data_IF_057513852993
#
_entry.id   IF_057513852993
#
_cell.length_a   1.000
_cell.length_b   1.000
_cell.length_c   1.000
_cell.angle_alpha   90.00
_cell.angle_beta   90.00
_cell.angle_gamma   90.00
#
_symmetry.space_group_name_H-M   'P 1'
#
loop_
_entity.id
_entity.type
_entity.pdbx_description
1 polymer ?
#
# COMPACT_ATOMS: atom_id res chain seq x y z
N UNK A 1 -17.57 1.63 3.90
CA UNK A 1 -15.95 1.78 3.48
C UNK A 1 -15.66 2.61 4.96
N UNK A 2 -14.79 1.35 5.51
CA UNK A 2 -13.93 1.99 7.01
C UNK A 2 -12.91 2.85 6.06
N UNK A 3 -12.87 4.14 6.85
CA UNK A 3 -12.00 5.62 6.53
C UNK A 3 -10.16 4.72 7.17
N UNK A 4 -9.46 4.66 6.03
CA UNK A 4 -8.06 3.90 6.17
C UNK A 4 -7.31 5.11 7.21
N UNK A 5 -6.99 4.05 8.72
CA UNK A 5 -6.35 4.74 9.09
C UNK A 5 -4.70 5.42 9.14
N UNK A 6 -4.36 6.60 8.91
CA UNK A 6 -3.11 7.32 8.93
C UNK A 6 -2.13 6.45 9.85
N UNK A 7 -0.74 6.68 9.37
CA UNK A 7 0.49 6.03 9.63
C UNK A 7 1.46 7.36 10.48
N UNK A 8 1.83 7.22 11.76
CA UNK A 8 2.47 7.95 12.03
C UNK A 8 4.34 7.47 12.06
N UNK A 9 4.92 8.15 11.94
CA UNK A 9 6.26 8.06 12.17
C UNK A 9 6.72 7.36 13.49
N UNK A 10 7.00 6.53 14.05
CA UNK A 10 7.85 6.17 15.81
C UNK A 10 8.02 7.60 15.90
N UNK A 11 8.63 9.13 15.70
CA UNK A 11 9.44 9.90 15.99
C UNK A 11 7.86 10.84 16.29
N UNK A 12 6.77 10.57 15.80
CA UNK A 12 5.69 11.05 15.64
C UNK A 12 5.67 12.56 14.49
N UNK A 13 6.98 12.78 13.99
CA UNK A 13 7.58 13.95 13.06
C UNK A 13 6.62 13.86 11.54
N UNK A 14 6.27 12.82 11.08
CA UNK A 14 5.62 12.28 9.41
C UNK A 14 4.68 11.57 9.52
N UNK A 15 3.81 11.68 8.96
CA UNK A 15 2.51 10.76 8.85
C UNK A 15 2.37 10.49 6.70
N UNK A 16 2.07 9.61 7.25
CA UNK A 16 1.71 8.64 5.89
C UNK A 16 0.11 8.28 6.10
N UNK A 17 -0.66 8.99 4.82
CA UNK A 17 -2.00 9.26 4.57
C UNK A 17 -2.90 8.77 3.21
N UNK A 18 -3.49 8.06 3.09
CA UNK A 18 -4.35 7.80 1.55
C UNK A 18 -5.64 9.75 1.58
N UNK A 19 -4.84 10.27 0.50
CA UNK A 19 -5.66 11.70 -0.35
C UNK A 19 -5.92 10.86 -1.98
N UNK A 20 -6.92 12.08 -2.32
CA UNK A 20 -7.29 12.27 -3.67
C UNK A 20 -5.84 12.72 -4.40
N UNK A 21 -5.45 12.44 -5.71
CA UNK A 21 -4.41 12.87 -6.05
C UNK A 21 -5.03 13.21 -7.80
N UNK A 22 -4.81 14.29 -8.57
CA UNK A 22 -5.19 14.15 -9.96
C UNK A 22 -4.15 13.33 -10.62
N UNK A 23 -5.01 13.21 -11.18
CA UNK A 23 -3.83 12.12 -12.30
C UNK A 23 -3.51 12.32 -13.56
N UNK A 24 -4.26 13.77 -13.90
CA UNK A 24 -4.11 14.45 -15.27
C UNK A 24 -4.61 13.61 -16.49
N UNK A 25 -4.58 14.05 -17.95
CA UNK A 25 -5.05 13.62 -18.98
C UNK A 25 -6.49 13.04 -18.77
N UNK A 26 -7.64 14.36 -18.07
CA UNK A 26 -9.01 14.13 -17.91
C UNK A 26 -9.12 12.76 -17.00
N UNK A 27 -8.29 12.15 -16.32
CA UNK A 27 -8.30 10.82 -15.55
C UNK A 27 -9.14 10.86 -13.87
N UNK A 28 -9.16 12.12 -13.85
CA UNK A 28 -9.33 13.15 -12.16
C UNK A 28 -9.06 12.62 -11.49
N UNK A 29 -9.28 12.44 -9.77
CA UNK A 29 -8.75 12.39 -8.79
C UNK A 29 -9.10 10.53 -8.41
N UNK A 30 -7.96 10.04 -8.25
CA UNK A 30 -7.31 8.93 -7.41
C UNK A 30 -6.81 8.60 -6.15
N UNK A 31 -7.28 8.10 -5.35
CA UNK A 31 -7.15 7.68 -4.27
C UNK A 31 -5.39 7.34 -3.97
N UNK A 32 -3.99 7.85 -3.34
CA UNK A 32 -2.98 7.63 -3.70
C UNK A 32 -2.51 7.43 -2.05
N UNK A 33 -1.12 7.30 -1.85
CA UNK A 33 -0.64 7.09 -0.37
C UNK A 33 0.14 8.64 -0.41
N UNK A 34 0.33 9.43 0.18
CA UNK A 34 0.77 11.03 0.65
C UNK A 34 1.95 10.83 2.03
N UNK A 35 3.13 11.40 1.86
CA UNK A 35 3.71 11.73 2.72
C UNK A 35 3.63 13.23 3.29
N UNK A 36 3.14 13.67 4.57
CA UNK A 36 3.35 14.84 4.77
C UNK A 36 4.87 15.22 6.17
N UNK A 37 5.21 15.92 6.05
CA UNK A 37 6.08 16.31 7.15
C UNK A 37 5.31 17.38 8.61
N UNK A 38 5.06 16.97 9.99
CA UNK A 38 4.26 17.19 10.84
C UNK A 38 4.81 18.36 11.52
N UNK A 39 6.70 18.88 11.37
CA UNK A 39 7.56 19.52 12.23
C UNK A 39 7.36 20.95 11.85
N UNK A 40 6.60 21.20 10.08
CA UNK A 40 5.94 22.44 10.09
C UNK A 40 4.74 22.93 9.34
N UNK A 41 3.80 23.80 9.56
CA UNK A 41 2.43 24.02 9.46
C UNK A 41 2.33 24.27 8.09
N UNK A 42 3.30 24.88 7.44
CA UNK A 42 3.44 25.09 6.28
C UNK A 42 3.96 23.94 4.91
N UNK A 43 3.92 22.58 5.47
CA UNK A 43 4.56 21.36 4.86
C UNK A 43 2.90 21.13 4.25
N UNK A 44 3.74 20.93 2.91
CA UNK A 44 2.39 20.17 1.54
C UNK A 44 2.54 18.29 1.99
N UNK A 45 1.91 17.89 1.28
CA UNK A 45 1.46 16.13 1.54
C UNK A 45 2.49 16.25 0.25
N UNK A 46 3.26 15.04 -0.19
CA UNK A 46 4.08 14.87 -1.13
C UNK A 46 3.28 13.46 -1.58
N UNK A 47 3.02 13.06 -2.70
CA UNK A 47 2.18 11.93 -3.13
C UNK A 47 3.51 10.83 -3.58
N UNK A 48 3.26 9.78 -2.73
CA UNK A 48 4.60 8.51 -2.80
C UNK A 48 3.57 7.65 -4.05
N UNK A 49 2.66 7.52 -4.07
CA UNK A 49 2.17 6.58 -5.62
C UNK A 49 0.98 7.47 -6.36
N UNK A 50 0.76 6.95 -7.97
CA UNK A 50 0.68 7.43 -9.28
C UNK A 50 -0.31 6.38 -9.76
N UNK A 51 -0.93 6.74 -10.74
CA UNK A 51 -1.50 5.70 -11.84
C UNK A 51 -3.13 5.56 -11.20
N UNK A 52 -3.60 5.68 -12.70
CA UNK A 52 -5.27 5.29 -12.53
C UNK A 52 -5.57 4.09 -11.67
N UNK A 53 -5.53 3.86 -10.54
CA UNK A 53 -5.68 3.21 -9.57
C UNK A 53 -5.99 3.21 -7.61
N UNK A 54 -6.79 2.95 -7.28
CA UNK A 54 -7.09 3.49 -6.21
C UNK A 54 -6.33 2.51 -4.90
N UNK A 55 -6.19 3.45 -3.83
CA UNK A 55 -5.52 2.82 -2.69
C UNK A 55 -6.38 2.99 -1.65
N UNK A 56 -6.88 1.88 -0.94
CA UNK A 56 -7.52 1.66 -0.44
C UNK A 56 -7.62 1.74 1.33
N UNK A 57 -6.66 0.91 1.64
CA UNK A 57 -5.87 0.91 2.82
C UNK A 57 -4.78 0.78 2.68
N UNK A 58 -3.82 1.29 4.12
CA UNK A 58 -2.42 1.50 4.82
C UNK A 58 -2.10 0.14 6.07
N UNK A 59 -1.66 -0.52 6.01
CA UNK A 59 -0.95 -1.49 6.13
C UNK A 59 -0.33 -1.65 7.17
N UNK A 60 1.29 -0.98 7.04
CA UNK A 60 2.37 -1.06 7.27
C UNK A 60 2.94 0.13 7.21
N UNK A 61 4.05 0.94 7.86
CA UNK A 61 5.05 1.70 7.46
C UNK A 61 6.30 0.75 7.96
N UNK A 62 7.53 0.42 7.39
CA UNK A 62 8.68 0.09 8.06
C UNK A 62 9.20 1.14 7.42
N UNK A 63 9.77 1.97 8.44
CA UNK A 63 10.96 2.90 8.33
C UNK A 63 12.28 2.39 8.35
N UNK A 64 12.73 1.23 8.86
CA UNK A 64 14.13 0.97 8.39
C UNK A 64 13.85 0.40 7.39
N UNK A 65 13.43 -0.04 6.47
CA UNK A 65 13.47 -0.33 5.10
C UNK A 65 13.17 0.67 3.64
N UNK A 66 12.52 1.67 4.61
CA UNK A 66 11.36 3.13 3.97
C UNK A 66 11.04 2.76 3.09
N UNK A 67 9.96 1.64 3.69
CA UNK A 67 8.88 1.10 2.61
C UNK A 67 7.32 1.18 3.66
N UNK A 68 6.39 1.79 2.81
CA UNK A 68 4.80 1.61 2.94
C UNK A 68 4.06 0.87 2.82
N UNK A 69 3.22 0.04 2.82
CA UNK A 69 2.67 -1.27 2.55
C UNK A 69 0.94 -0.79 2.66
N UNK A 70 0.67 -1.19 1.55
CA UNK A 70 -0.79 -0.57 1.75
C UNK A 70 -1.85 -1.73 0.12
N UNK A 71 -2.72 -1.59 0.34
CA UNK A 71 -3.89 -2.53 -0.42
C UNK A 71 -4.39 -1.46 -1.50
N UNK A 72 -4.29 -1.90 -3.11
CA UNK A 72 -4.82 -0.83 -4.00
C UNK A 72 -5.59 -1.95 -4.57
N UNK A 73 -6.08 -1.87 -5.44
CA UNK A 73 -6.77 -2.50 -6.48
C UNK A 73 -5.29 -1.91 -8.13
N UNK A 74 -5.98 -2.53 -8.95
CA UNK A 74 -4.85 -2.77 -10.46
C UNK A 74 -5.30 -1.58 -11.42
N UNK A 75 -4.69 -0.83 -12.12
CA UNK A 75 -5.48 -0.30 -13.21
C UNK A 75 -6.01 -1.02 -14.73
N UNK A 76 -7.04 -0.97 -14.60
CA UNK A 76 -8.38 -1.54 -15.84
C UNK A 76 -8.90 -3.06 -14.80
N UNK A 77 -8.41 -3.13 -13.89
CA UNK A 77 -9.25 -4.09 -13.07
C UNK A 77 -9.17 -3.55 -11.56
N UNK A 78 -10.58 -3.04 -11.61
CA UNK A 78 -11.21 -2.42 -9.82
C UNK A 78 -11.27 -2.84 -9.31
N UNK A 79 -12.02 -4.48 -9.28
CA UNK A 79 -12.98 -5.51 -8.26
C UNK A 79 -11.04 -6.52 -7.94
N UNK A 80 -9.87 -6.34 -8.37
CA UNK A 80 -9.01 -7.04 -7.94
C UNK A 80 -8.08 -6.43 -7.04
N UNK A 81 -7.94 -6.74 -5.83
CA UNK A 81 -7.15 -5.93 -4.84
C UNK A 81 -5.75 -6.96 -4.28
N UNK A 82 -5.12 -5.90 -4.60
CA UNK A 82 -3.51 -6.64 -4.09
C UNK A 82 -2.40 -5.90 -2.85
N UNK A 83 -1.81 -6.36 -2.31
CA UNK A 83 -1.14 -6.20 -1.14
C UNK A 83 -0.11 -5.08 -2.25
N UNK A 84 0.20 -3.86 -2.13
CA UNK A 84 1.64 -3.33 -2.65
C UNK A 84 2.80 -2.37 -1.34
N UNK A 85 3.74 -2.53 -1.87
CA UNK A 85 4.69 -1.39 -1.64
C UNK A 85 5.16 -0.20 -2.12
N UNK A 86 5.40 0.98 -1.80
CA UNK A 86 6.25 1.97 -2.08
C UNK A 86 7.69 2.67 -0.78
N UNK A 87 8.47 3.51 -1.70
CA UNK A 87 9.19 4.02 -0.90
C UNK A 87 8.81 5.06 -0.38
N UNK A 88 9.26 5.09 0.75
CA UNK A 88 8.69 6.23 1.67
C UNK A 88 9.86 7.64 1.45
N UNK A 89 10.89 7.55 0.68
CA UNK A 89 11.20 9.09 0.06
C UNK A 89 10.70 9.93 -0.49
N UNK A 90 10.89 11.37 -0.05
CA UNK A 90 9.68 11.74 -0.77
C UNK A 90 10.58 13.00 -2.15
N UNK A 91 12.01 12.48 -2.08
CA UNK A 91 13.09 12.69 -3.13
C UNK A 91 12.70 11.83 -4.69
N UNK A 92 11.85 12.11 -5.43
CA UNK A 92 11.82 11.77 -6.73
C UNK A 92 10.59 11.61 -6.97
N UNK A 93 9.55 11.29 -5.77
CA UNK A 93 8.38 11.46 -5.80
C UNK A 93 7.27 11.73 -6.72
N UNK A 94 6.39 10.78 -7.56
CA UNK A 94 6.39 9.67 -6.91
C UNK A 94 6.65 8.49 -7.20
N UNK A 95 7.17 7.44 -6.75
CA UNK A 95 7.61 6.13 -6.89
C UNK A 95 6.37 5.23 -7.79
N UNK A 96 7.40 4.35 -8.31
CA UNK A 96 6.50 3.03 -8.73
C UNK A 96 6.62 1.68 -7.17
N UNK A 97 4.76 1.39 -7.39
CA UNK A 97 4.37 0.33 -6.37
C UNK A 97 5.22 -0.94 -6.96
N UNK A 98 5.67 -1.36 -5.96
CA UNK A 98 6.10 -2.99 -6.11
C UNK A 98 4.71 -3.90 -5.65
N UNK A 99 4.49 -4.78 -6.33
CA UNK A 99 3.47 -5.61 -5.59
C UNK A 99 3.75 -6.83 -5.12
N UNK A 100 3.15 -7.35 -3.78
CA UNK A 100 4.27 -8.17 -3.00
C UNK A 100 3.40 -9.67 -3.18
N UNK A 101 2.13 -9.24 -3.79
CA UNK A 101 1.41 -10.21 -3.47
C UNK A 101 0.76 -10.88 -4.95
N UNK A 102 1.21 -10.02 -6.09
CA UNK A 102 0.95 -10.40 -6.91
C UNK A 102 1.42 -12.09 -7.72
N UNK A 103 2.45 -12.44 -7.62
CA UNK A 103 3.21 -13.47 -7.35
C UNK A 103 2.74 -14.87 -6.57
N UNK A 104 1.92 -14.39 -5.72
CA UNK A 104 1.08 -15.31 -4.55
C UNK A 104 0.24 -16.58 -5.19
N UNK A 105 0.39 -17.83 -5.63
CA UNK A 105 -0.33 -19.41 -5.40
C UNK A 105 -0.55 -19.17 -4.39
N UNK A 106 -1.77 -19.92 -4.46
CA UNK A 106 -3.00 -20.57 -3.17
C UNK A 106 -2.47 -21.97 -3.11
N UNK A 107 -2.56 -22.53 -2.02
CA UNK A 107 -2.13 -24.09 -2.06
C UNK A 107 -2.47 -25.11 -3.18
N UNK A 108 -3.51 -24.86 -4.20
CA UNK A 108 -3.95 -25.73 -5.27
C UNK A 108 -3.03 -25.15 -6.43
N UNK A 109 -2.36 -23.80 -6.63
CA UNK A 109 -1.59 -23.15 -7.46
C UNK A 109 -2.32 -22.01 -8.38
N UNK A 110 -3.43 -21.50 -7.77
CA UNK A 110 -4.55 -20.56 -8.46
C UNK A 110 -3.73 -19.41 -8.28
N UNK A 111 -4.17 -18.17 -9.20
CA UNK A 111 -3.91 -17.01 -8.83
C UNK A 111 -4.83 -16.54 -7.64
N UNK A 112 -4.35 -16.04 -6.74
CA UNK A 112 -5.31 -14.91 -5.65
C UNK A 112 -5.11 -13.55 -6.41
N UNK A 113 -6.63 -13.43 -6.58
CA UNK A 113 -7.10 -11.40 -7.34
C UNK A 113 -7.83 -10.93 -5.95
N UNK A 114 -7.76 -11.62 -4.75
CA UNK A 114 -8.23 -10.30 -4.36
C UNK A 114 -7.66 -10.71 -2.71
N UNK A 115 -6.25 -10.22 -2.53
CA UNK A 115 -5.53 -10.15 -1.34
C UNK A 115 -5.71 -9.04 -0.02
N UNK A 116 -5.59 -9.27 0.88
CA UNK A 116 -5.26 -8.72 2.16
C UNK A 116 -4.29 -9.00 2.63
N UNK A 117 -3.66 -8.06 3.94
CA UNK A 117 -2.75 -8.67 4.62
C UNK A 117 -2.91 -8.00 6.09
N UNK A 118 -1.97 -8.19 7.09
CA UNK A 118 -1.75 -7.82 8.34
C UNK A 118 -0.74 -8.17 9.18
N UNK A 119 0.23 -6.95 9.34
CA UNK A 119 1.67 -7.32 9.81
C UNK A 119 2.19 -7.53 11.19
N UNK A 120 2.89 -7.80 11.22
CA UNK A 120 3.10 -8.21 12.26
C UNK A 120 4.13 -6.72 13.15
N UNK A 121 4.39 -6.47 14.29
CA UNK A 121 5.46 -5.25 14.74
C UNK A 121 6.52 -5.42 14.26
N UNK A 122 6.55 -4.43 13.63
CA UNK A 122 8.31 -4.13 12.68
C UNK A 122 8.06 -4.64 11.47
N UNK A 123 6.64 -5.01 10.91
CA UNK A 123 6.44 -5.89 9.96
C UNK A 123 7.45 -6.64 9.88
N UNK A 124 7.77 -6.91 10.20
CA UNK A 124 9.17 -8.57 9.45
C UNK A 124 8.58 -9.71 9.38
N UNK A 125 7.07 -10.22 9.46
CA UNK A 125 5.94 -11.26 9.19
C UNK A 125 4.33 -10.43 8.03
N UNK A 126 3.68 -11.20 7.66
CA UNK A 126 2.72 -11.09 7.55
C UNK A 126 1.52 -11.88 6.85
N UNK A 127 0.63 -12.16 7.82
CA UNK A 127 -0.54 -12.66 7.22
C UNK A 127 -1.04 -12.49 5.75
N UNK A 128 -1.08 -13.18 4.56
CA UNK A 128 -2.29 -12.90 3.79
C UNK A 128 -2.98 -13.48 3.83
N UNK A 129 -4.28 -13.13 3.46
CA UNK A 129 -5.82 -13.28 3.08
C UNK A 129 -5.73 -13.59 2.11
N UNK A 130 -6.18 -14.84 1.25
CA UNK A 130 -6.44 -14.43 -0.09
C UNK A 130 -8.16 -14.79 0.06
N UNK A 131 -8.66 -14.06 -0.62
CA UNK A 131 -10.21 -13.89 -0.61
C UNK A 131 -11.08 -14.38 -1.93
N UNK A 132 -10.53 -14.45 -2.52
CA UNK A 132 -10.67 -14.60 -4.04
C UNK A 132 -9.46 -14.92 -5.17
N UNK A 133 -10.28 -14.97 -6.69
CA UNK A 133 -11.88 -15.62 -6.88
C UNK A 133 -12.27 -17.16 -6.43
N UNK A 134 -10.93 -17.74 -5.70
CA UNK A 134 -11.44 -18.92 -5.71
C UNK A 134 -11.77 -19.43 -4.21
N UNK A 135 -11.69 -20.61 -3.51
CA UNK A 135 -11.53 -20.84 -2.36
C UNK A 135 -10.66 -20.03 -1.44
N UNK A 136 -11.18 -19.43 -0.48
CA UNK A 136 -10.03 -18.70 0.50
C UNK A 136 -9.29 -19.30 1.00
N UNK A 137 -8.46 -18.85 1.86
CA UNK A 137 -7.18 -19.62 2.36
C UNK A 137 -6.35 -17.89 3.27
N UNK A 138 -5.85 -18.47 3.72
CA UNK A 138 -4.81 -17.31 4.94
C UNK A 138 -3.07 -18.37 5.12
N UNK A 139 -2.66 -17.47 4.81
CA UNK A 139 -1.13 -18.04 4.89
C UNK A 139 0.15 -17.19 6.06
N UNK A 140 0.76 -17.45 6.62
CA UNK A 140 2.03 -16.56 6.87
C UNK A 140 3.36 -16.57 5.47
N UNK A 141 3.42 -15.41 6.25
CA UNK A 141 5.65 -15.14 5.11
C UNK A 141 6.11 -14.54 6.07
N UNK A 142 7.17 -14.90 6.18
CA UNK A 142 8.62 -13.88 6.39
C UNK A 142 8.54 -12.70 5.35
N UNK A 143 8.65 -11.42 5.62
CA UNK A 143 9.09 -10.21 4.64
C UNK A 143 10.81 -10.35 4.42
N UNK A 144 11.10 -11.20 3.78
CA UNK A 144 12.71 -11.58 3.11
C UNK A 144 13.07 -10.16 2.78
N UNK A 145 14.28 -9.61 3.84
CA UNK A 145 15.29 -8.63 3.06
C UNK A 145 15.57 -8.69 2.09
N UNK A 146 15.56 -7.89 0.84
CA UNK A 146 16.26 -8.06 -0.29
C UNK A 146 16.93 -6.79 -0.47
#
# INVERSE_FOLDING_TARGET
>A
MADSKPLFSSDGKSMVFIYSSDQGGNAGGYRHVQLVDLTSTAAKPVPLTKGKFTVTELLAWDEANREVYFLSNLEGFPGQLRVSKVSDDPRNSPHKEICVTCKSLTHDGRKCLYSGASFSKGASYYTQTCAGPYIPEIRIFEKVIM
#
